data_IF_806378848261
#
_entry.id   IF_806378848261
#
_cell.length_a   1.000
_cell.length_b   1.000
_cell.length_c   1.000
_cell.angle_alpha   90.00
_cell.angle_beta   90.00
_cell.angle_gamma   90.00
#
_symmetry.space_group_name_H-M   'P 1'
#
loop_
_entity.id
_entity.type
_entity.pdbx_description
1 polymer ?
#
# COMPACT_ATOMS: atom_id res chain seq x y z
N UNK A 1 23.89 4.90 -6.89
CA UNK A 1 24.41 6.11 -7.24
C UNK A 1 24.53 7.48 -6.29
N UNK A 2 23.07 8.08 -6.70
CA UNK A 2 23.12 9.78 -5.79
C UNK A 2 23.02 9.34 -4.41
N UNK A 3 23.42 8.67 -3.72
CA UNK A 3 23.44 9.11 -2.11
C UNK A 3 24.59 9.80 -1.44
N UNK A 4 24.17 10.61 -0.12
CA UNK A 4 25.46 11.46 0.33
C UNK A 4 26.29 10.41 0.62
N UNK A 5 27.77 11.71 0.37
CA UNK A 5 28.75 11.15 0.87
C UNK A 5 28.59 11.27 2.50
N UNK A 6 29.29 9.86 2.31
CA UNK A 6 29.55 9.15 3.89
C UNK A 6 31.58 9.32 4.21
N UNK A 7 31.42 9.90 5.44
CA UNK A 7 33.16 9.53 5.91
C UNK A 7 33.44 8.03 6.35
N UNK A 8 33.47 7.21 5.52
CA UNK A 8 33.32 5.92 5.15
C UNK A 8 35.28 5.31 4.94
N UNK A 9 35.78 4.45 5.97
CA UNK A 9 36.86 3.95 5.91
C UNK A 9 36.49 2.63 4.38
N UNK A 10 36.75 2.98 3.70
CA UNK A 10 36.45 1.24 2.55
C UNK A 10 36.60 1.15 0.90
N UNK A 11 37.06 1.18 0.16
CA UNK A 11 37.43 0.56 -1.04
C UNK A 11 36.32 0.98 -1.85
N UNK A 12 34.59 0.43 -1.36
CA UNK A 12 33.91 0.10 -2.36
C UNK A 12 32.82 2.18 -2.53
N UNK A 13 33.75 2.98 -1.71
CA UNK A 13 32.78 4.14 -1.57
C UNK A 13 33.20 4.92 -2.87
N UNK A 14 34.62 4.90 -3.34
CA UNK A 14 35.23 5.13 -3.98
C UNK A 14 34.67 5.40 -5.59
N UNK A 15 34.23 4.22 -5.98
CA UNK A 15 33.85 3.97 -7.27
C UNK A 15 32.13 4.65 -7.57
N UNK A 16 31.56 4.63 -6.46
CA UNK A 16 30.15 5.37 -6.39
C UNK A 16 30.27 6.94 -6.27
N UNK A 17 31.40 7.11 -5.55
CA UNK A 17 31.51 8.64 -5.80
C UNK A 17 31.91 9.47 -6.89
N UNK A 18 33.01 8.21 -7.49
CA UNK A 18 33.28 8.56 -8.75
C UNK A 18 32.00 8.70 -9.73
N UNK A 19 31.32 7.60 -9.91
CA UNK A 19 30.24 7.49 -10.54
C UNK A 19 29.28 8.96 -10.14
N UNK A 20 28.92 8.93 -9.21
CA UNK A 20 28.19 10.42 -9.12
C UNK A 20 29.03 11.65 -9.59
N UNK A 21 29.95 11.74 -9.39
CA UNK A 21 30.77 13.04 -9.76
C UNK A 21 30.97 13.16 -11.58
N UNK A 22 31.36 11.82 -12.19
CA UNK A 22 31.23 11.74 -13.60
C UNK A 22 29.48 12.48 -13.89
N UNK A 23 28.49 11.56 -13.22
CA UNK A 23 27.09 11.81 -13.30
C UNK A 23 27.08 13.88 -13.32
N UNK A 24 27.56 13.91 -12.05
CA UNK A 24 27.44 15.97 -11.66
C UNK A 24 27.96 16.54 -13.13
N UNK A 25 29.17 15.99 -13.50
CA UNK A 25 30.09 16.23 -14.92
C UNK A 25 29.34 16.13 -16.20
N UNK A 26 28.51 15.39 -16.49
CA UNK A 26 27.71 14.92 -17.58
C UNK A 26 26.42 15.84 -17.47
N UNK A 27 26.13 15.99 -16.53
CA UNK A 27 24.41 17.07 -16.00
C UNK A 27 25.07 17.97 -16.26
N UNK A 28 25.71 19.28 -16.12
CA UNK A 28 26.73 20.37 -16.19
C UNK A 28 26.72 20.64 -17.72
N UNK A 29 27.27 19.47 -18.03
CA UNK A 29 27.73 19.45 -19.65
C UNK A 29 26.31 19.79 -20.73
N UNK A 30 25.32 19.81 -20.34
CA UNK A 30 24.05 20.08 -21.07
C UNK A 30 23.77 21.42 -20.90
N UNK A 31 24.83 22.33 -20.71
CA UNK A 31 23.87 24.09 -20.52
C UNK A 31 24.15 24.16 -22.62
N UNK A 32 22.79 23.92 -23.00
CA UNK A 32 22.91 24.58 -24.48
C UNK A 32 22.32 23.68 -25.40
N UNK A 33 22.07 21.80 -24.64
CA UNK A 33 21.23 21.01 -25.23
C UNK A 33 19.79 21.21 -25.36
N UNK A 34 19.05 22.07 -26.52
CA UNK A 34 17.62 21.84 -27.05
C UNK A 34 17.04 20.65 -26.55
N UNK A 35 16.38 20.10 -25.78
CA UNK A 35 15.22 19.09 -26.00
C UNK A 35 15.25 18.03 -24.85
N UNK A 36 16.61 17.83 -24.38
CA UNK A 36 16.77 17.16 -23.88
C UNK A 36 16.43 16.97 -22.29
N UNK A 37 15.44 16.39 -21.10
CA UNK A 37 14.90 16.62 -20.00
C UNK A 37 15.09 15.08 -19.28
N UNK A 38 16.27 15.07 -18.17
CA UNK A 38 15.84 14.21 -16.79
C UNK A 38 15.86 14.34 -16.33
N UNK A 39 15.27 13.01 -16.05
CA UNK A 39 13.89 12.62 -15.00
C UNK A 39 14.62 11.78 -14.29
N UNK A 40 15.05 11.55 -12.95
CA UNK A 40 15.03 10.60 -11.96
C UNK A 40 13.76 10.23 -10.90
N UNK A 41 13.58 9.10 -10.16
CA UNK A 41 12.77 8.71 -9.40
C UNK A 41 13.19 7.82 -8.30
N UNK A 42 13.23 8.31 -6.95
CA UNK A 42 13.51 7.78 -5.91
C UNK A 42 11.87 7.72 -4.94
N UNK A 43 12.26 6.23 -4.20
CA UNK A 43 11.16 6.64 -3.17
C UNK A 43 11.89 7.03 -1.19
N UNK A 44 13.64 7.51 -1.91
CA UNK A 44 14.68 8.17 -0.55
C UNK A 44 14.49 9.58 -0.62
N UNK A 45 14.18 10.61 -0.91
CA UNK A 45 14.79 11.58 -1.45
C UNK A 45 15.41 12.04 -0.08
N UNK A 46 15.67 11.90 0.86
CA UNK A 46 16.21 11.41 2.36
C UNK A 46 17.86 11.48 1.85
N UNK A 47 18.13 10.56 1.33
CA UNK A 47 19.62 10.23 0.96
C UNK A 47 20.21 10.32 -0.27
N UNK A 48 19.78 11.31 -0.79
CA UNK A 48 19.86 12.21 -1.98
C UNK A 48 21.34 13.16 -1.92
N UNK A 49 22.42 13.04 -2.37
CA UNK A 49 23.27 14.00 -2.46
C UNK A 49 22.70 15.67 -2.86
N UNK A 50 22.68 16.10 -2.00
CA UNK A 50 22.62 17.94 -2.53
C UNK A 50 22.64 17.98 -3.80
N UNK A 51 23.88 17.73 -3.94
CA UNK A 51 24.99 18.37 -5.16
C UNK A 51 23.81 17.97 -6.98
N UNK A 52 23.05 17.04 -6.64
CA UNK A 52 22.27 16.85 -7.39
C UNK A 52 20.88 17.85 -7.55
N UNK A 53 20.69 18.27 -6.38
CA UNK A 53 19.51 18.72 -6.04
C UNK A 53 19.62 20.60 -6.41
N UNK A 54 20.73 20.68 -6.92
CA UNK A 54 21.26 22.54 -7.46
C UNK A 54 20.51 22.70 -8.50
N UNK A 55 20.17 23.94 -8.43
CA UNK A 55 20.12 24.42 -9.84
C UNK A 55 20.48 23.94 -11.25
N UNK A 56 20.09 23.89 -12.56
CA UNK A 56 20.40 23.50 -13.77
C UNK A 56 20.74 21.52 -13.40
N UNK A 57 20.15 20.90 -12.63
CA UNK A 57 20.13 19.65 -12.56
C UNK A 57 18.64 18.91 -12.42
N UNK A 58 18.31 18.64 -11.09
CA UNK A 58 16.96 18.25 -11.03
C UNK A 58 16.62 19.36 -9.92
N UNK A 59 16.48 20.56 -10.39
CA UNK A 59 16.05 21.64 -9.72
C UNK A 59 14.34 21.49 -9.73
N UNK A 60 13.60 20.39 -10.49
CA UNK A 60 12.29 20.07 -10.56
C UNK A 60 12.17 19.00 -8.84
N UNK A 61 11.56 18.93 -7.94
CA UNK A 61 10.95 17.99 -7.61
C UNK A 61 9.37 17.73 -7.32
N UNK A 62 8.95 16.19 -7.62
CA UNK A 62 7.83 16.02 -7.26
C UNK A 62 7.39 14.92 -6.86
N UNK A 63 6.73 15.33 -5.84
CA UNK A 63 6.16 13.99 -5.04
C UNK A 63 4.84 13.40 -5.28
N UNK A 64 4.98 12.29 -5.66
CA UNK A 64 4.00 11.64 -6.10
C UNK A 64 3.51 10.82 -5.21
N UNK A 65 2.08 11.31 -4.19
CA UNK A 65 1.83 10.60 -3.12
C UNK A 65 1.07 9.47 -3.59
N UNK A 66 0.06 8.88 -2.47
CA UNK A 66 -0.91 8.14 -2.87
C UNK A 66 -2.40 8.09 -3.40
N UNK A 67 -2.37 7.51 -4.16
CA UNK A 67 -3.93 7.90 -5.00
C UNK A 67 -5.32 7.80 -4.23
N UNK A 68 -5.96 8.91 -4.54
CA UNK A 68 -7.12 8.51 -4.44
C UNK A 68 -8.10 8.07 -4.86
N UNK A 69 -9.52 7.74 -4.19
CA UNK A 69 -10.21 7.04 -4.33
C UNK A 69 -10.55 7.05 -5.96
N UNK A 70 -10.83 8.01 -7.12
CA UNK A 70 -10.73 8.12 -8.26
C UNK A 70 -8.99 7.67 -8.96
N UNK A 71 -8.12 7.94 -8.65
CA UNK A 71 -6.77 7.59 -8.77
C UNK A 71 -6.24 6.06 -8.51
N UNK A 72 -6.97 5.59 -7.55
CA UNK A 72 -7.18 3.91 -7.31
C UNK A 72 -8.14 3.14 -8.48
N UNK A 73 -9.33 3.64 -8.55
CA UNK A 73 -10.15 3.03 -9.67
C UNK A 73 -9.70 3.21 -10.82
N UNK A 74 -8.69 4.00 -11.35
CA UNK A 74 -8.38 4.15 -12.68
C UNK A 74 -6.97 2.95 -12.76
N UNK A 75 -5.87 3.00 -11.60
CA UNK A 75 -5.00 2.10 -11.97
C UNK A 75 -5.54 0.81 -11.89
N UNK A 76 -6.41 0.49 -10.85
CA UNK A 76 -7.36 -0.89 -11.11
C UNK A 76 -8.38 -1.16 -12.32
N UNK A 77 -8.39 -0.24 -13.20
CA UNK A 77 -8.87 -0.59 -14.66
C UNK A 77 -7.69 -0.63 -15.73
N UNK A 78 -6.13 -0.49 -15.44
CA UNK A 78 -5.37 -0.31 -16.06
C UNK A 78 -4.99 -2.34 -16.15
N UNK A 79 -4.79 -1.90 -14.30
CA UNK A 79 -4.39 -3.59 -14.36
C UNK A 79 -5.04 -5.00 -14.71
N UNK A 80 -6.48 -4.40 -14.37
CA UNK A 80 -7.64 -5.44 -14.97
C UNK A 80 -7.62 -5.78 -16.05
N UNK A 81 -7.34 -4.93 -16.87
CA UNK A 81 -7.42 -5.12 -18.82
C UNK A 81 -6.43 -6.56 -19.22
N UNK A 82 -5.09 -7.02 -18.39
CA UNK A 82 -4.90 -8.12 -18.60
C UNK A 82 -4.97 -9.24 -18.15
N UNK A 83 -6.54 -9.12 -17.31
CA UNK A 83 -6.88 -10.56 -16.53
C UNK A 83 -8.30 -10.35 -16.79
N UNK A 84 -8.45 -11.84 -17.20
CA UNK A 84 -10.46 -12.53 -17.49
C UNK A 84 -11.19 -12.09 -16.21
N UNK A 85 -11.69 -10.71 -16.07
CA UNK A 85 -12.63 -10.25 -14.90
C UNK A 85 -13.91 -10.52 -15.86
N UNK A 86 -14.76 -10.64 -14.72
CA UNK A 86 -16.67 -10.62 -14.55
C UNK A 86 -16.79 -9.40 -14.95
N UNK A 87 -17.80 -9.35 -15.87
CA UNK A 87 -18.30 -8.10 -16.07
C UNK A 87 -19.18 -7.75 -14.43
N UNK A 88 -19.22 -8.39 -13.31
CA UNK A 88 -20.00 -8.01 -12.14
C UNK A 88 -19.14 -7.61 -11.34
N UNK A 89 -18.10 -7.13 -11.71
CA UNK A 89 -16.66 -6.22 -10.97
C UNK A 89 -16.81 -5.15 -11.03
N UNK A 90 -16.08 -4.43 -10.03
CA UNK A 90 -16.94 -2.73 -10.06
C UNK A 90 -15.60 -2.56 -9.75
N UNK A 91 -14.65 -2.12 -10.39
CA UNK A 91 -13.69 -1.31 -9.76
C UNK A 91 -13.74 -0.46 -9.17
N UNK A 92 -14.55 0.65 -8.82
CA UNK A 92 -14.98 1.76 -8.02
C UNK A 92 -15.38 0.98 -6.22
N UNK A 93 -15.88 -0.03 -6.25
CA UNK A 93 -16.62 -0.60 -5.32
C UNK A 93 -14.89 -1.04 -4.64
N UNK A 94 -13.83 -2.06 -5.63
CA UNK A 94 -12.87 -2.09 -5.05
C UNK A 94 -11.84 -1.01 -4.60
N UNK A 95 -11.90 0.27 -5.18
CA UNK A 95 -11.32 1.14 -4.96
C UNK A 95 -11.44 2.05 -3.30
N UNK A 96 -13.24 2.19 -3.15
CA UNK A 96 -13.59 2.84 -2.06
C UNK A 96 -12.92 1.82 -0.79
N UNK A 97 -12.87 0.18 -0.94
CA UNK A 97 -12.66 -1.13 -0.15
C UNK A 97 -10.90 -1.03 0.19
N UNK A 98 -10.22 -0.01 -0.36
CA UNK A 98 -8.82 0.06 -0.67
C UNK A 98 -8.07 1.36 -0.12
N UNK A 99 -8.15 1.90 0.94
CA UNK A 99 -7.74 3.54 1.27
C UNK A 99 -6.10 2.91 1.56
N UNK A 100 -5.47 3.82 1.54
CA UNK A 100 -3.96 3.86 1.44
C UNK A 100 -3.57 2.72 0.29
N UNK A 101 -3.71 2.13 -0.77
CA UNK A 101 -3.15 1.67 -1.40
C UNK A 101 -2.29 2.49 -2.40
N UNK A 102 -1.03 1.87 -2.55
CA UNK A 102 -0.21 2.26 -3.57
C UNK A 102 -0.64 1.70 -5.18
N UNK A 103 -0.32 2.64 -6.02
CA UNK A 103 -0.27 1.65 -7.44
C UNK A 103 0.45 0.23 -7.28
N UNK A 104 1.27 0.05 -6.78
CA UNK A 104 1.58 -1.41 -6.80
C UNK A 104 0.84 -2.31 -5.88
N UNK A 105 0.46 -1.90 -5.14
CA UNK A 105 -0.47 -2.76 -3.84
C UNK A 105 -2.20 -2.80 -4.32
N UNK A 106 -2.39 -2.20 -5.52
CA UNK A 106 -3.43 -2.48 -6.18
C UNK A 106 -3.26 -3.56 -7.75
N UNK A 107 -2.00 -3.21 -8.02
CA UNK A 107 -1.56 -4.08 -8.93
C UNK A 107 -1.43 -5.51 -8.61
N UNK A 108 -0.84 -5.52 -7.35
CA UNK A 108 -0.54 -7.07 -6.69
C UNK A 108 -1.95 -7.61 -5.89
N UNK A 109 -2.86 -6.50 -5.49
CA UNK A 109 -4.79 -7.60 -5.31
C UNK A 109 -5.34 -7.71 -6.36
N UNK A 110 -5.04 -7.15 -7.68
CA UNK A 110 -5.11 -8.10 -8.69
C UNK A 110 -4.88 -9.18 -9.49
N UNK A 111 -3.66 -9.13 -9.15
CA UNK A 111 -2.67 -10.46 -9.05
C UNK A 111 -3.23 -11.37 -8.35
N UNK A 112 -3.30 -11.48 -7.21
CA UNK A 112 -3.76 -12.03 -5.97
C UNK A 112 -5.16 -12.70 -6.07
N UNK A 113 -6.51 -11.42 -6.51
CA UNK A 113 -7.45 -12.17 -7.46
C UNK A 113 -7.31 -13.00 -8.16
N UNK A 114 -6.52 -13.05 -9.43
CA UNK A 114 -6.28 -13.71 -10.12
C UNK A 114 -5.89 -15.46 -9.51
N UNK A 115 -4.71 -15.21 -9.04
CA UNK A 115 -4.09 -16.34 -7.91
C UNK A 115 -5.48 -17.32 -7.52
N UNK A 116 -6.30 -16.71 -6.96
CA UNK A 116 -7.28 -17.08 -5.81
C UNK A 116 -8.39 -17.67 -7.19
N UNK A 117 -8.55 -17.08 -8.30
CA UNK A 117 -9.62 -17.63 -9.42
C UNK A 117 -8.91 -19.12 -10.15
N UNK A 118 -7.50 -18.70 -10.37
CA UNK A 118 -6.66 -20.22 -10.70
C UNK A 118 -6.70 -21.30 -9.63
N UNK A 119 -6.68 -21.33 -8.53
CA UNK A 119 -6.92 -21.82 -7.48
C UNK A 119 -8.17 -22.73 -7.25
N UNK A 120 -8.91 -21.88 -7.78
CA UNK A 120 -10.42 -22.22 -7.48
C UNK A 120 -11.11 -22.85 -8.98
N UNK A 121 -9.95 -22.64 -9.74
CA UNK A 121 -10.37 -23.41 -11.27
C UNK A 121 -11.16 -22.64 -12.23
N UNK A 122 -11.44 -21.41 -11.82
CA UNK A 122 -12.71 -20.53 -12.13
C UNK A 122 -11.87 -19.84 -13.90
N UNK A 123 -12.40 -19.85 -14.78
CA UNK A 123 -12.27 -18.84 -16.00
C UNK A 123 -11.68 -17.43 -15.98
N UNK A 124 -13.18 -16.84 -15.11
CA UNK A 124 -12.95 -15.49 -14.75
C UNK A 124 -12.84 -14.79 -13.02
N UNK A 125 -12.13 -13.51 -12.79
CA UNK A 125 -11.97 -13.20 -11.61
C UNK A 125 -13.11 -12.82 -11.31
N UNK A 126 -13.94 -12.71 -10.11
CA UNK A 126 -15.27 -12.10 -9.72
C UNK A 126 -14.92 -11.04 -8.86
N UNK A 127 -15.97 -10.94 -7.65
CA UNK A 127 -15.84 -9.68 -6.92
C UNK A 127 -15.42 -10.99 -5.80
N UNK A 128 -15.63 -12.19 -5.78
CA UNK A 128 -15.17 -12.78 -4.22
C UNK A 128 -13.48 -13.00 -4.39
N UNK A 129 -13.30 -13.13 -5.68
CA UNK A 129 -11.52 -13.25 -5.76
C UNK A 129 -11.08 -11.78 -4.83
N UNK A 130 -11.52 -10.63 -5.34
CA UNK A 130 -10.75 -9.37 -5.25
C UNK A 130 -10.88 -9.28 -3.37
N UNK A 131 -12.15 -9.39 -2.89
CA UNK A 131 -12.57 -9.63 -1.39
C UNK A 131 -12.15 -10.82 -1.03
N UNK A 132 -11.37 -12.12 -1.40
CA UNK A 132 -10.47 -12.72 -0.93
C UNK A 132 -8.95 -12.60 -0.87
N UNK A 133 -8.33 -11.55 -1.98
CA UNK A 133 -7.22 -11.06 -2.51
C UNK A 133 -7.04 -9.83 -0.88
N UNK A 134 -7.94 -8.86 -1.08
CA UNK A 134 -8.18 -7.93 -0.31
C UNK A 134 -7.86 -8.19 1.39
N UNK A 135 -8.48 -9.40 1.84
CA UNK A 135 -8.29 -9.73 3.04
C UNK A 135 -7.14 -10.16 3.07
N UNK A 136 -6.24 -11.15 2.29
CA UNK A 136 -5.20 -11.63 2.15
C UNK A 136 -4.30 -10.65 2.60
N UNK A 137 -4.28 -9.48 1.94
CA UNK A 137 -2.79 -8.71 1.36
C UNK A 137 -3.01 -7.48 2.96
N UNK A 138 -4.71 -7.45 3.35
CA UNK A 138 -4.57 -6.56 4.80
C UNK A 138 -4.62 -7.16 5.88
N UNK A 139 -5.21 -8.31 6.06
CA UNK A 139 -5.15 -9.05 7.35
C UNK A 139 -3.88 -10.34 7.14
N UNK A 140 -3.57 -10.59 6.24
CA UNK A 140 -2.75 -11.71 6.37
C UNK A 140 -3.54 -13.31 5.76
N UNK A 141 -2.61 -14.12 4.91
CA UNK A 141 -3.23 -15.59 4.98
C UNK A 141 -3.79 -16.35 6.20
N UNK A 142 -5.02 -16.54 5.73
CA UNK A 142 -5.52 -17.23 6.50
C UNK A 142 -4.47 -18.88 6.88
N UNK A 143 -4.84 -19.08 8.22
CA UNK A 143 -3.81 -20.36 8.54
C UNK A 143 -4.47 -21.32 9.00
N UNK A 144 -5.41 -21.88 7.82
CA UNK A 144 -5.77 -23.05 7.71
C UNK A 144 -5.46 -24.05 8.31
N UNK A 145 -4.17 -24.65 9.19
CA UNK A 145 -4.23 -26.04 9.54
C UNK A 145 -4.05 -25.58 11.06
N UNK A 146 -4.21 -24.62 10.99
CA UNK A 146 -4.86 -24.19 13.28
C UNK A 146 -6.06 -24.62 13.56
N UNK A 147 -6.33 -25.29 14.21
CA UNK A 147 -7.48 -26.01 14.75
C UNK A 147 -7.76 -25.08 16.37
N UNK A 148 -8.77 -24.74 16.18
CA UNK A 148 -8.91 -24.03 17.62
C UNK A 148 -9.91 -24.80 18.33
N UNK A 149 -10.00 -25.27 19.66
CA UNK A 149 -11.18 -25.97 20.34
C UNK A 149 -12.46 -24.69 20.34
N UNK A 150 -13.71 -24.96 20.21
CA UNK A 150 -14.64 -24.44 20.57
C UNK A 150 -14.51 -23.64 22.12
N UNK A 151 -14.02 -23.60 23.12
CA UNK A 151 -13.80 -22.60 23.91
C UNK A 151 -12.90 -21.90 23.34
N UNK A 152 -12.17 -21.42 22.62
CA UNK A 152 -11.11 -20.74 22.07
C UNK A 152 -12.10 -19.93 21.03
N UNK A 153 -12.34 -20.75 20.30
CA UNK A 153 -13.31 -19.87 19.29
C UNK A 153 -14.47 -19.07 19.94
N UNK A 154 -15.05 -19.31 20.90
CA UNK A 154 -15.97 -18.56 21.27
C UNK A 154 -15.32 -17.42 22.51
N UNK A 155 -14.51 -17.60 23.01
CA UNK A 155 -13.15 -16.52 23.50
C UNK A 155 -13.19 -15.37 22.41
N UNK A 156 -12.22 -15.75 21.82
CA UNK A 156 -12.04 -15.00 20.14
C UNK A 156 -13.03 -14.30 19.47
N UNK A 157 -14.09 -14.84 19.57
CA UNK A 157 -15.72 -14.18 19.06
C UNK A 157 -16.12 -13.34 20.09
N UNK A 158 -16.10 -13.14 21.34
CA UNK A 158 -16.26 -12.37 22.29
C UNK A 158 -15.52 -11.27 22.21
N UNK A 159 -14.31 -11.41 21.73
CA UNK A 159 -13.40 -10.43 22.07
C UNK A 159 -13.29 -9.55 21.06
N UNK A 160 -13.52 -10.19 19.63
CA UNK A 160 -13.38 -9.41 18.30
C UNK A 160 -14.81 -8.43 18.40
N UNK A 161 -16.22 -8.98 18.57
CA UNK A 161 -17.48 -8.46 19.51
C UNK A 161 -16.92 -7.46 19.77
N UNK A 162 -16.18 -7.44 20.52
CA UNK A 162 -15.68 -6.13 21.84
C UNK A 162 -15.89 -5.22 20.81
N UNK A 163 -14.02 -5.33 20.24
CA UNK A 163 -13.84 -4.58 19.61
C UNK A 163 -14.68 -3.33 18.81
N UNK A 164 -15.80 -4.80 17.97
CA UNK A 164 -16.70 -4.48 16.75
C UNK A 164 -17.90 -3.38 17.68
N UNK A 165 -18.63 -3.46 19.11
CA UNK A 165 -19.02 -2.84 19.58
C UNK A 165 -18.89 -1.64 20.51
N UNK A 166 -17.91 -1.48 20.37
CA UNK A 166 -16.93 -0.13 21.35
C UNK A 166 -16.87 0.89 19.90
N UNK A 167 -15.81 -0.16 18.91
CA UNK A 167 -15.49 1.23 18.14
C UNK A 167 -17.37 1.93 17.39
N UNK A 168 -18.09 0.76 17.04
CA UNK A 168 -18.91 1.29 16.34
C UNK A 168 -20.19 2.31 17.84
N UNK A 169 -19.87 2.56 19.29
CA UNK A 169 -20.18 3.06 19.96
C UNK A 169 -19.49 4.36 19.94
N UNK A 170 -18.17 4.72 19.85
CA UNK A 170 -17.57 5.63 19.92
C UNK A 170 -17.69 6.65 18.73
N UNK A 171 -17.52 8.03 18.69
CA UNK A 171 -17.87 9.12 18.37
C UNK A 171 -16.39 9.15 17.48
N UNK A 172 -16.43 9.74 15.86
CA UNK A 172 -15.37 9.97 15.20
C UNK A 172 -14.54 8.97 14.49
N UNK A 173 -15.11 7.42 15.02
CA UNK A 173 -14.58 6.32 14.83
C UNK A 173 -14.49 5.67 13.63
N UNK A 174 -14.22 5.12 12.71
CA UNK A 174 -14.07 4.43 11.57
C UNK A 174 -15.53 3.11 11.46
N UNK A 175 -16.25 3.25 10.14
CA UNK A 175 -17.60 2.05 10.39
C UNK A 175 -16.47 0.82 10.83
N UNK A 176 -17.36 -0.33 11.43
CA UNK A 176 -17.09 -1.87 11.31
C UNK A 176 -16.63 -1.62 9.81
N UNK A 177 -15.45 -2.49 9.40
CA UNK A 177 -15.70 -3.36 8.01
C UNK A 177 -16.32 -4.40 7.93
N UNK A 178 -15.42 -5.27 8.70
CA UNK A 178 -14.72 -6.89 8.67
C UNK A 178 -14.95 -7.48 10.57
N UNK A 179 -15.38 -8.45 10.88
CA UNK A 179 -15.18 -9.52 12.31
C UNK A 179 -15.04 -10.71 11.51
N UNK A 180 -13.82 -11.27 12.29
CA UNK A 180 -13.23 -12.72 11.57
C UNK A 180 -13.13 -13.00 12.88
N UNK A 181 -13.20 -14.62 13.27
CA UNK A 181 -12.55 -15.14 14.27
C UNK A 181 -11.93 -16.63 13.36
N UNK A 182 -11.43 -16.09 11.91
CA UNK A 182 -10.24 -17.45 10.96
C UNK A 182 -9.22 -16.88 11.62
N UNK A 183 -8.29 -17.37 12.13
CA UNK A 183 -6.58 -17.31 12.06
C UNK A 183 -6.14 -16.41 11.10
N UNK A 184 -5.92 -15.61 11.04
CA UNK A 184 -4.25 -14.73 10.05
C UNK A 184 -3.11 -14.54 10.77
N UNK A 185 -1.85 -14.89 10.37
CA UNK A 185 -0.88 -14.34 10.54
C UNK A 185 -0.84 -15.21 11.77
N UNK A 186 -0.48 -14.00 12.84
CA UNK A 186 -0.42 -14.00 14.50
C UNK A 186 -1.54 -13.94 15.30
N UNK A 187 -2.81 -13.38 15.02
CA UNK A 187 -4.06 -13.30 15.38
C UNK A 187 -5.19 -14.11 15.02
N UNK A 188 -5.64 -14.40 16.29
CA UNK A 188 -6.58 -15.37 16.25
C UNK A 188 -7.90 -15.05 15.76
N UNK A 189 -8.03 -13.66 15.74
CA UNK A 189 -9.21 -13.41 15.21
C UNK A 189 -9.08 -11.79 14.14
N UNK A 190 -10.13 -10.97 13.85
CA UNK A 190 -9.85 -9.52 13.60
C UNK A 190 -10.99 -9.00 13.34
N UNK A 191 -10.59 -7.71 13.89
CA UNK A 191 -12.07 -6.87 14.23
C UNK A 191 -11.21 -5.53 13.34
N UNK A 192 -12.09 -5.07 11.72
CA UNK A 192 -11.34 -4.26 11.09
C UNK A 192 -12.41 -3.25 11.05
N UNK A 193 -11.71 -1.65 10.68
CA UNK A 193 -12.17 -0.79 10.52
C UNK A 193 -11.73 -0.14 9.52
N UNK A 194 -12.36 0.34 8.07
CA UNK A 194 -11.95 1.24 7.27
C UNK A 194 -13.00 2.48 7.47
N UNK A 195 -11.74 3.77 6.99
CA UNK A 195 -12.54 4.77 6.42
C UNK A 195 -13.62 4.91 5.43
N UNK A 196 -15.12 5.81 5.64
CA UNK A 196 -15.49 5.86 4.01
C UNK A 196 -14.84 6.61 3.28
N UNK A 197 -13.75 7.51 3.56
CA UNK A 197 -13.65 8.54 2.54
C UNK A 197 -11.86 8.26 2.53
N UNK A 198 -11.35 9.27 2.34
CA UNK A 198 -9.46 9.22 2.14
C UNK A 198 -9.62 10.43 3.03
N UNK A 199 -8.73 10.30 4.35
CA UNK A 199 -8.27 11.19 5.24
C UNK A 199 -6.99 11.71 5.41
N UNK A 200 -6.79 13.03 4.92
CA UNK A 200 -5.47 13.24 5.45
C UNK A 200 -4.63 14.05 7.03
N UNK A 201 -6.05 13.85 7.49
CA UNK A 201 -5.49 14.37 9.27
C UNK A 201 -6.09 13.58 9.78
N UNK A 202 -6.18 13.56 11.07
CA UNK A 202 -6.92 12.97 12.38
C UNK A 202 -7.16 14.09 13.62
N UNK A 203 -8.28 13.72 13.49
CA UNK A 203 -9.04 14.81 14.91
C UNK A 203 -8.16 13.83 15.98
N UNK A 204 -8.11 14.83 17.61
CA UNK A 204 -8.07 14.23 18.32
C UNK A 204 -8.89 13.37 18.87
N UNK A 205 -10.62 13.75 18.66
CA UNK A 205 -11.27 12.83 18.91
C UNK A 205 -11.25 11.37 18.25
N UNK A 206 -10.88 11.67 16.82
CA UNK A 206 -10.57 9.86 16.78
C UNK A 206 -9.90 9.56 17.10
N UNK A 207 -8.38 9.68 17.40
CA UNK A 207 -7.14 8.89 18.12
C UNK A 207 -7.90 8.36 19.70
N UNK A 208 -8.41 9.45 20.32
CA UNK A 208 -9.20 8.92 21.23
C UNK A 208 -9.96 7.81 21.13
N UNK A 209 -11.01 7.93 20.25
CA UNK A 209 -12.19 7.10 19.53
C UNK A 209 -11.34 5.21 19.59
N UNK A 210 -10.57 5.57 18.54
CA UNK A 210 -9.89 4.48 17.87
C UNK A 210 -8.49 3.67 19.11
N UNK A 211 -8.09 4.78 20.19
CA UNK A 211 -7.38 3.79 21.74
C UNK A 211 -8.29 3.31 22.35
N UNK A 212 -9.44 3.58 22.73
CA UNK A 212 -10.55 2.72 22.99
C UNK A 212 -11.43 1.61 22.50
N UNK A 213 -10.84 1.30 21.14
CA UNK A 213 -11.53 0.27 20.98
C UNK A 213 -10.30 -0.88 20.50
N UNK A 214 -8.81 0.08 20.93
CA UNK A 214 -7.73 -1.64 20.80
C UNK A 214 -7.98 -2.47 22.21
#
# INVERSE_FOLDING_TARGET
>A
VGRHRGAGLGGGHDEREQTLNQLLVEMDGFEGNDGVIVMAATNRPDVLDPALLRPGRFDRQVVVGLPDIRGREQILKVHMRKVPIDDGVKANVIARGTPGFSGADLANLVNEAALFAARASRRLVTMEEFEKAKDKIMMGAERKSMVMSDKERLNTAYHEAGHAIVGRLMPEHDPVYKVSIIPRGRALGVTMFLPEEDRYSLSKQHILSQICSL
#
